data_IF_565801397958
#
_entry.id   IF_565801397958
#
_cell.length_a   1.000
_cell.length_b   1.000
_cell.length_c   1.000
_cell.angle_alpha   90.00
_cell.angle_beta   90.00
_cell.angle_gamma   90.00
#
_symmetry.space_group_name_H-M   'P 1'
#
loop_
_entity.id
_entity.type
_entity.pdbx_description
1 polymer ?
#
# COMPACT_ATOMS: atom_id res chain seq x y z
N UNK A 1 1.36 -2.97 30.94
CA UNK A 1 0.48 -3.31 29.60
C UNK A 1 0.20 -4.85 29.80
N UNK A 2 -0.73 -5.69 29.47
CA UNK A 2 -0.65 -6.78 29.42
C UNK A 2 -1.23 -6.72 27.77
N UNK A 3 0.23 -7.99 26.86
CA UNK A 3 0.09 -7.88 25.40
C UNK A 3 -1.37 -8.62 25.49
N UNK A 4 -2.19 -8.03 24.70
CA UNK A 4 -3.33 -8.96 24.50
C UNK A 4 -2.95 -9.85 23.41
N UNK A 5 -3.03 -11.08 23.84
CA UNK A 5 -3.42 -12.32 23.27
C UNK A 5 -3.75 -12.63 21.87
N UNK A 6 -3.30 -12.22 20.40
CA UNK A 6 -3.89 -12.56 19.20
C UNK A 6 -4.90 -13.96 19.39
N UNK A 7 -4.55 -15.12 20.12
CA UNK A 7 -5.43 -15.72 20.08
C UNK A 7 -6.12 -15.65 21.13
N UNK A 8 -6.68 -14.68 21.76
CA UNK A 8 -7.72 -14.85 22.92
C UNK A 8 -8.70 -13.45 21.98
N UNK A 9 -8.11 -12.19 21.11
CA UNK A 9 -8.41 -11.80 20.77
C UNK A 9 -9.76 -12.06 19.19
N UNK A 10 -8.96 -13.36 18.90
CA UNK A 10 -9.51 -13.95 17.91
C UNK A 10 -10.74 -14.66 18.47
N UNK A 11 -10.59 -15.46 19.59
CA UNK A 11 -10.86 -17.09 20.17
C UNK A 11 -12.83 -15.97 20.48
N UNK A 12 -12.57 -14.38 21.29
CA UNK A 12 -13.40 -13.40 21.19
C UNK A 12 -14.29 -13.15 19.50
N UNK A 13 -13.84 -12.76 19.06
CA UNK A 13 -14.35 -12.31 17.92
C UNK A 13 -15.28 -13.77 17.45
N UNK A 14 -14.49 -15.02 17.16
CA UNK A 14 -15.24 -15.94 16.54
C UNK A 14 -16.67 -16.36 17.38
N UNK A 15 -16.03 -16.39 18.95
CA UNK A 15 -17.37 -16.48 19.57
C UNK A 15 -18.37 -15.36 19.36
N UNK A 16 -18.44 -14.52 19.22
CA UNK A 16 -19.13 -13.37 18.53
C UNK A 16 -20.21 -13.80 17.42
N UNK A 17 -20.04 -14.90 16.73
CA UNK A 17 -20.63 -15.34 15.62
C UNK A 17 -20.45 -14.52 14.14
N UNK A 18 -19.32 -13.34 14.21
CA UNK A 18 -19.81 -12.64 13.49
C UNK A 18 -19.34 -12.15 11.78
N UNK A 19 -18.49 -13.65 11.57
CA UNK A 19 -17.25 -13.33 10.66
C UNK A 19 -17.57 -14.87 9.79
N UNK A 20 -17.15 -14.74 8.46
CA UNK A 20 -17.09 -15.98 7.45
C UNK A 20 -16.09 -15.62 7.10
N UNK A 21 -15.27 -16.89 6.97
CA UNK A 21 -13.79 -17.14 6.36
C UNK A 21 -13.60 -17.31 5.58
N UNK A 22 -13.49 -16.73 4.53
CA UNK A 22 -13.53 -16.55 2.93
C UNK A 22 -12.26 -18.29 2.66
N UNK A 23 -12.33 -18.95 1.95
CA UNK A 23 -11.42 -19.66 1.23
C UNK A 23 -10.65 -19.11 0.51
N UNK A 24 -9.35 -19.66 0.61
CA UNK A 24 -8.39 -19.14 -1.18
C UNK A 24 -8.97 -19.38 -2.40
N UNK A 25 -8.81 -18.57 -2.84
CA UNK A 25 -8.65 -18.00 -4.28
C UNK A 25 -7.90 -17.88 -5.31
N UNK A 26 -7.64 -17.88 -6.51
CA UNK A 26 -6.08 -17.47 -7.51
C UNK A 26 -6.86 -15.82 -7.46
N UNK A 27 -8.11 -15.36 -7.14
CA UNK A 27 -8.55 -14.25 -7.42
C UNK A 27 -7.55 -13.31 -6.21
N UNK A 28 -6.88 -13.92 -5.43
CA UNK A 28 -5.83 -12.98 -4.66
C UNK A 28 -4.39 -12.24 -4.93
N UNK A 29 -4.46 -11.29 -4.01
CA UNK A 29 -2.99 -10.65 -4.63
C UNK A 29 -1.90 -11.04 -3.90
N UNK A 30 -0.74 -11.22 -4.55
CA UNK A 30 0.48 -11.81 -3.93
C UNK A 30 0.41 -11.55 -2.35
N UNK A 31 0.73 -10.32 -1.99
CA UNK A 31 0.37 -9.76 -0.83
C UNK A 31 -0.41 -10.49 0.18
N UNK A 32 -1.81 -10.83 -0.17
CA UNK A 32 -3.02 -11.50 0.24
C UNK A 32 -2.75 -12.88 0.34
N UNK A 33 -2.21 -13.31 -0.36
CA UNK A 33 -1.75 -15.00 -0.46
C UNK A 33 -0.53 -15.04 0.79
N UNK A 34 -0.03 -14.50 0.68
CA UNK A 34 1.34 -14.29 1.53
C UNK A 34 1.26 -14.17 2.69
N UNK A 35 0.13 -13.33 3.43
CA UNK A 35 -0.39 -12.93 4.33
C UNK A 35 -1.68 -14.12 5.44
N UNK A 36 -2.63 -14.43 4.18
CA UNK A 36 -3.02 -15.18 4.65
C UNK A 36 -2.31 -17.20 4.99
N UNK A 37 -1.40 -16.93 4.29
CA UNK A 37 -0.31 -18.30 4.90
C UNK A 37 0.10 -18.26 5.97
N UNK A 38 0.82 -16.60 6.28
CA UNK A 38 1.02 -16.72 7.45
C UNK A 38 0.03 -16.55 8.70
N UNK A 39 -1.24 -16.55 8.36
CA UNK A 39 -2.72 -16.86 9.24
C UNK A 39 -2.83 -18.00 9.89
N UNK A 40 -2.73 -19.01 8.63
CA UNK A 40 -2.56 -20.35 9.10
C UNK A 40 -1.78 -20.95 9.55
N UNK A 41 -0.07 -20.58 9.38
CA UNK A 41 0.43 -21.03 10.16
C UNK A 41 0.83 -20.45 11.65
N UNK A 42 -0.28 -19.79 12.16
CA UNK A 42 -0.02 -19.19 13.38
C UNK A 42 1.26 -18.32 13.43
N UNK A 43 1.79 -17.52 12.08
CA UNK A 43 2.73 -16.87 12.67
C UNK A 43 2.54 -15.32 12.34
N UNK A 44 1.22 -15.30 11.61
CA UNK A 44 0.70 -13.92 11.12
C UNK A 44 1.22 -12.63 12.34
N UNK A 45 1.04 -12.62 13.22
CA UNK A 45 1.50 -11.24 14.39
C UNK A 45 3.33 -11.51 13.78
N UNK A 46 3.88 -12.43 14.08
CA UNK A 46 5.67 -11.88 13.84
C UNK A 46 5.55 -11.59 11.96
N UNK A 47 4.84 -12.13 11.02
CA UNK A 47 4.88 -11.61 9.98
C UNK A 47 4.93 -10.30 10.18
N UNK A 48 3.75 -9.66 10.79
CA UNK A 48 3.59 -7.99 10.43
C UNK A 48 4.85 -7.53 11.10
N UNK A 49 5.13 -7.77 12.26
CA UNK A 49 5.77 -7.31 13.00
C UNK A 49 7.09 -7.02 12.29
N UNK A 50 7.84 -8.19 11.38
CA UNK A 50 8.66 -8.40 10.60
C UNK A 50 8.72 -7.55 9.57
N UNK A 51 7.66 -6.90 9.09
CA UNK A 51 7.00 -6.70 7.98
C UNK A 51 7.25 -4.90 8.45
N UNK A 52 7.36 -4.66 9.44
CA UNK A 52 7.71 -2.79 9.94
C UNK A 52 6.20 -2.89 10.35
N UNK A 53 5.25 -3.05 10.09
CA UNK A 53 3.97 -2.05 10.37
C UNK A 53 3.94 -2.41 12.17
N UNK A 54 3.54 -1.26 12.72
CA UNK A 54 3.52 -0.89 14.26
C UNK A 54 2.71 -1.93 15.03
N UNK A 55 3.29 -2.45 16.07
CA UNK A 55 2.50 -2.86 17.26
C UNK A 55 1.52 -2.09 17.94
N UNK A 56 0.26 -1.61 17.35
CA UNK A 56 -0.44 -0.72 18.01
C UNK A 56 -2.28 -1.28 17.44
N UNK A 57 -2.61 -0.71 18.55
CA UNK A 57 -4.22 -1.24 17.93
C UNK A 57 -4.97 -1.04 16.55
N UNK A 58 -4.44 0.34 16.29
CA UNK A 58 -4.61 1.04 14.75
C UNK A 58 -4.37 0.22 13.85
N UNK A 59 -3.19 -0.10 13.37
CA UNK A 59 -2.39 -1.09 12.83
C UNK A 59 -3.07 -2.83 12.71
N UNK A 60 -3.04 -3.08 14.25
CA UNK A 60 -3.68 -4.35 14.41
C UNK A 60 -5.00 -4.69 13.98
N UNK A 61 -5.91 -3.48 14.45
CA UNK A 61 -7.38 -3.73 12.99
C UNK A 61 -7.19 -3.32 11.77
N UNK A 62 -6.58 -2.67 11.18
CA UNK A 62 -5.91 -2.09 9.78
C UNK A 62 -5.94 -3.88 9.19
N UNK A 63 -4.90 -4.71 9.66
CA UNK A 63 -4.53 -6.16 9.12
C UNK A 63 -5.54 -6.93 9.38
N UNK A 64 -6.51 -7.08 10.65
CA UNK A 64 -7.76 -7.56 11.04
C UNK A 64 -8.79 -7.58 10.20
N UNK A 65 -9.16 -5.97 9.66
CA UNK A 65 -10.16 -6.12 8.55
C UNK A 65 -10.24 -6.50 7.23
N UNK A 66 -8.73 -6.37 6.88
CA UNK A 66 -8.05 -6.94 5.47
C UNK A 66 -8.44 -8.21 5.84
N UNK A 67 -7.89 -9.08 6.58
CA UNK A 67 -8.22 -10.86 6.93
C UNK A 67 -9.34 -11.16 6.48
N UNK A 68 -10.22 -10.16 6.99
CA UNK A 68 -12.10 -10.60 7.22
C UNK A 68 -12.34 -10.34 5.56
N UNK A 69 -11.43 -9.94 4.73
CA UNK A 69 -12.34 -9.59 3.93
C UNK A 69 -12.90 -7.63 3.41
N UNK A 70 -12.91 -7.45 4.69
CA UNK A 70 -13.71 -6.33 5.16
C UNK A 70 -13.12 -4.92 4.13
N UNK A 71 -11.63 -5.06 4.29
CA UNK A 71 -10.60 -3.84 4.01
C UNK A 71 -10.23 -4.55 2.88
N UNK A 72 -10.46 -3.67 1.28
CA UNK A 72 -9.52 -4.46 0.22
C UNK A 72 -8.26 -4.17 -0.19
N UNK A 73 -8.10 -2.97 1.30
CA UNK A 73 -6.58 -2.69 0.75
C UNK A 73 -5.79 -2.00 2.23
N UNK A 74 -4.83 -2.49 2.40
CA UNK A 74 -3.48 -1.92 3.39
C UNK A 74 -3.44 -0.63 3.01
N UNK A 75 -3.59 0.60 3.83
CA UNK A 75 -3.41 1.88 3.86
C UNK A 75 -2.01 2.03 3.34
N UNK A 76 -1.89 2.98 2.25
CA UNK A 76 -0.10 2.82 1.73
C UNK A 76 0.46 3.95 2.82
N UNK A 77 0.58 3.55 3.98
CA UNK A 77 1.78 4.17 4.99
C UNK A 77 2.22 3.09 5.32
N UNK A 78 1.49 1.90 5.51
CA UNK A 78 1.87 0.52 5.95
C UNK A 78 2.97 -0.41 4.67
N UNK A 79 1.80 -0.16 3.44
CA UNK A 79 2.77 -0.38 2.13
C UNK A 79 4.40 0.06 2.63
N UNK A 80 4.12 1.50 2.91
CA UNK A 80 5.85 1.73 2.72
C UNK A 80 6.52 1.51 3.17
N UNK A 81 6.21 1.37 4.81
CA UNK A 81 7.27 0.86 5.69
C UNK A 81 7.78 -0.67 5.76
N UNK A 82 6.82 -1.51 5.06
CA UNK A 82 7.10 -2.45 4.10
C UNK A 82 8.08 -2.61 3.15
N UNK A 83 8.16 -1.45 2.43
CA UNK A 83 8.72 -1.59 0.97
C UNK A 83 9.99 -2.17 1.11
N UNK A 84 11.00 -2.22 2.20
CA UNK A 84 12.56 -2.76 2.19
C UNK A 84 12.61 -4.24 2.16
N UNK A 85 10.79 -4.21 2.68
CA UNK A 85 11.18 -6.21 3.05
C UNK A 85 10.43 -6.97 2.33
N UNK A 86 9.50 -6.23 0.94
CA UNK A 86 8.62 -6.73 0.49
C UNK A 86 9.05 -5.59 -1.36
N UNK A 87 8.21 -6.55 -1.87
CA UNK A 87 8.33 -5.58 -3.41
C UNK A 87 7.10 -4.92 -3.75
N UNK A 88 6.72 -3.57 -3.08
CA UNK A 88 5.40 -3.34 -3.32
C UNK A 88 4.03 -3.75 -4.36
N UNK A 89 4.59 -3.92 -5.59
CA UNK A 89 3.76 -4.40 -6.54
C UNK A 89 3.35 -5.74 -6.14
N UNK A 90 4.03 -6.56 -5.58
CA UNK A 90 2.87 -8.00 -4.61
C UNK A 90 1.68 -7.58 -4.03
N UNK A 91 1.42 -6.01 -3.81
CA UNK A 91 -0.02 -5.59 -3.50
C UNK A 91 -1.09 -5.08 -4.40
N UNK A 92 -0.71 -5.07 -5.47
CA UNK A 92 -1.52 -4.46 -6.96
C UNK A 92 -1.58 -6.05 -8.09
N UNK A 93 -0.65 -6.80 -7.73
CA UNK A 93 -0.87 -8.03 -9.15
C UNK A 93 -1.71 -9.21 -8.07
N UNK A 94 -2.58 -9.84 -8.66
CA UNK A 94 -2.94 -10.86 -8.66
C UNK A 94 -2.37 -12.24 -9.03
N UNK A 95 -2.41 -13.59 -8.16
CA UNK A 95 -2.24 -14.97 -8.35
C UNK A 95 -2.42 -14.91 -9.77
N UNK A 96 -1.05 -15.61 -10.78
CA UNK A 96 -1.28 -15.97 -11.88
C UNK A 96 -0.69 -14.46 -12.83
N UNK A 97 -1.07 -13.36 -12.16
CA UNK A 97 -0.21 -12.19 -13.50
C UNK A 97 1.25 -11.98 -13.16
N UNK A 98 2.32 -11.93 -14.61
CA UNK A 98 3.13 -11.66 -14.08
C UNK A 98 3.72 -10.46 -13.51
N UNK A 99 4.34 -10.34 -12.77
CA UNK A 99 4.81 -9.31 -11.26
C UNK A 99 6.11 -8.90 -11.97
N UNK A 100 6.17 -7.41 -12.17
CA UNK A 100 7.74 -6.58 -12.41
C UNK A 100 8.94 -7.07 -11.64
N UNK A 101 9.55 -7.03 -12.28
CA UNK A 101 10.83 -7.33 -11.71
C UNK A 101 11.48 -6.72 -10.35
N UNK A 102 11.80 -6.80 -9.26
CA UNK A 102 12.21 -5.97 -8.22
C UNK A 102 12.59 -4.60 -8.42
N UNK A 103 12.03 -3.95 -8.02
CA UNK A 103 13.66 -2.63 -7.90
C UNK A 103 14.25 -2.42 -6.94
N UNK A 104 15.80 -2.64 -7.00
CA UNK A 104 16.80 -2.37 -6.06
C UNK A 104 17.07 -0.73 -5.83
N UNK A 105 16.73 -0.89 -4.27
CA UNK A 105 16.98 0.94 -3.90
C UNK A 105 17.61 0.52 -2.19
N UNK A 106 18.16 1.79 -2.12
CA UNK A 106 18.74 1.96 -0.50
C UNK A 106 17.70 3.13 0.26
N UNK A 107 16.45 3.08 1.21
CA UNK A 107 15.59 3.27 1.63
C UNK A 107 16.61 4.92 2.41
N UNK A 108 16.54 5.96 2.51
CA UNK A 108 16.91 7.14 2.86
C UNK A 108 15.97 8.08 4.10
N UNK A 109 15.08 8.34 3.66
CA UNK A 109 14.00 8.87 4.23
C UNK A 109 12.73 8.12 5.27
N UNK A 110 12.53 8.94 6.07
CA UNK A 110 11.42 8.11 7.63
C UNK A 110 10.06 8.40 7.05
N UNK A 111 8.57 7.96 7.36
CA UNK A 111 8.07 8.02 7.28
C UNK A 111 7.16 9.37 6.92
N UNK A 112 7.79 10.03 8.04
CA UNK A 112 7.23 11.53 8.46
C UNK A 112 7.72 13.02 7.03
N UNK A 113 8.95 12.50 6.49
CA UNK A 113 9.64 13.05 5.55
C UNK A 113 8.96 12.76 4.05
N UNK A 114 8.37 11.73 3.78
CA UNK A 114 7.87 11.07 2.81
C UNK A 114 6.79 12.37 2.01
N UNK A 115 6.28 12.81 2.47
CA UNK A 115 4.79 13.68 2.71
C UNK A 115 5.46 15.21 1.50
N UNK A 116 7.02 15.33 1.87
CA UNK A 116 7.24 16.61 1.44
C UNK A 116 8.41 15.95 0.30
N UNK A 117 8.70 14.73 0.23
CA UNK A 117 9.62 14.00 -0.93
C UNK A 117 8.63 13.90 -2.20
N UNK A 118 9.43 13.93 -3.53
CA UNK A 118 8.69 13.10 -4.96
C UNK A 118 9.15 11.96 -5.20
N UNK A 119 8.46 11.37 -5.37
CA UNK A 119 8.87 9.49 -5.57
C UNK A 119 9.16 9.38 -7.15
N UNK A 120 10.33 8.64 -7.75
CA UNK A 120 10.12 8.35 -8.82
C UNK A 120 8.70 8.10 -10.07
N UNK A 121 7.56 7.77 -8.91
CA UNK A 121 6.06 7.36 -9.58
C UNK A 121 5.70 8.74 -9.29
N UNK A 122 6.37 9.95 -8.78
CA UNK A 122 5.12 11.26 -9.33
C UNK A 122 6.07 11.84 -10.78
N UNK A 123 6.98 11.49 -10.43
CA UNK A 123 7.86 12.06 -11.44
C UNK A 123 7.58 11.32 -13.08
N UNK A 124 7.65 9.82 -13.10
CA UNK A 124 7.41 9.21 -14.69
C UNK A 124 5.92 9.64 -14.81
N UNK A 125 4.37 10.32 -13.70
CA UNK A 125 3.44 10.16 -13.67
C UNK A 125 3.45 11.80 -14.28
N UNK A 126 3.82 12.57 -14.09
CA UNK A 126 4.39 13.80 -14.72
C UNK A 126 4.89 13.82 -15.99
N UNK A 127 5.36 12.75 -16.68
CA UNK A 127 6.35 12.94 -17.80
C UNK A 127 5.03 11.90 -18.66
N UNK A 128 4.18 11.38 -18.49
CA UNK A 128 3.19 10.48 -18.73
C UNK A 128 2.06 11.75 -19.18
N UNK A 129 1.66 12.62 -18.02
CA UNK A 129 1.07 13.84 -18.36
C UNK A 129 1.58 14.75 -19.43
N UNK A 130 2.72 15.20 -19.90
CA UNK A 130 3.11 15.76 -20.76
C UNK A 130 2.61 15.63 -22.48
N UNK A 131 2.12 14.20 -22.38
CA UNK A 131 1.70 13.63 -23.63
C UNK A 131 -0.02 13.25 -24.03
N UNK A 132 -0.69 14.04 -22.42
CA UNK A 132 -2.18 14.39 -22.63
C UNK A 132 -2.55 15.68 -21.35
N UNK A 133 -3.71 16.27 -22.62
CA UNK A 133 -4.37 16.86 -21.36
C UNK A 133 -4.63 16.28 -19.85
N UNK A 134 -4.93 17.23 -18.59
CA UNK A 134 -5.40 16.10 -17.41
C UNK A 134 -6.41 15.79 -18.00
N UNK A 135 -7.63 16.12 -18.32
CA UNK A 135 -8.79 14.90 -18.81
C UNK A 135 -8.76 14.18 -19.43
N UNK A 136 -7.78 13.98 -20.75
CA UNK A 136 -7.54 12.77 -21.51
C UNK A 136 -6.61 11.83 -20.75
N UNK A 137 -5.65 12.32 -20.05
CA UNK A 137 -5.49 11.16 -18.91
C UNK A 137 -6.30 10.86 -18.40
N UNK A 138 -6.84 11.75 -17.79
CA UNK A 138 -8.50 11.20 -16.92
C UNK A 138 -8.98 10.08 -17.56
N UNK A 139 -9.56 10.38 -18.68
CA UNK A 139 -10.64 9.48 -19.74
C UNK A 139 -9.54 8.05 -20.29
N UNK A 140 -8.36 8.63 -20.60
CA UNK A 140 -7.65 7.04 -21.30
C UNK A 140 -7.29 6.28 -20.03
N UNK A 141 -7.19 6.47 -18.63
CA UNK A 141 -6.33 5.68 -17.74
C UNK A 141 -8.38 5.20 -16.61
N UNK A 142 -9.23 5.86 -17.17
CA UNK A 142 -10.14 6.04 -16.28
C UNK A 142 -9.94 6.32 -14.85
N UNK A 143 -9.19 7.77 -14.80
CA UNK A 143 -9.04 8.28 -13.55
C UNK A 143 -9.43 9.13 -13.20
N UNK A 144 -10.17 9.23 -11.88
CA UNK A 144 -10.81 10.63 -11.35
C UNK A 144 -9.83 11.25 -11.47
N UNK A 145 -10.48 12.64 -11.99
CA UNK A 145 -9.63 13.77 -11.97
C UNK A 145 -9.54 14.54 -10.97
N UNK A 146 -10.19 14.60 -9.70
CA UNK A 146 -9.18 14.98 -8.08
C UNK A 146 -8.34 13.82 -7.54
N UNK A 147 -8.06 12.79 -8.12
CA UNK A 147 -7.02 11.64 -7.87
C UNK A 147 -6.17 12.41 -8.59
N UNK A 148 -5.96 12.81 -9.67
CA UNK A 148 -5.12 13.04 -10.48
C UNK A 148 -4.31 14.42 -9.99
N UNK A 149 -4.81 15.29 -9.72
CA UNK A 149 -4.50 16.55 -9.02
C UNK A 149 -3.85 16.44 -7.61
N UNK A 150 -4.45 15.10 -6.91
CA UNK A 150 -3.71 15.15 -5.67
C UNK A 150 -2.55 14.30 -5.89
N UNK A 151 -1.81 13.90 -7.11
CA UNK A 151 -0.66 13.28 -7.17
C UNK A 151 0.04 14.49 -8.12
N UNK A 152 -0.34 15.70 -8.79
CA UNK A 152 0.55 16.60 -9.34
C UNK A 152 0.98 17.18 -8.43
N UNK A 153 0.47 17.86 -7.84
CA UNK A 153 0.04 19.34 -6.74
C UNK A 153 0.29 19.24 -5.26
N UNK A 154 1.66 19.51 -5.09
CA UNK A 154 1.37 19.91 -3.64
C UNK A 154 0.16 20.81 -2.76
N UNK A 155 -0.04 21.07 -1.76
CA UNK A 155 -0.62 21.61 -1.01
C UNK A 155 -0.04 21.99 0.38
N UNK A 156 -0.33 23.19 0.55
CA UNK A 156 0.18 23.23 2.11
C UNK A 156 -0.31 22.83 2.89
N UNK A 157 0.39 22.38 3.77
CA UNK A 157 -0.34 21.62 5.03
C UNK A 157 -0.43 22.21 6.24
N UNK A 158 -1.53 22.29 6.44
CA UNK A 158 -2.57 23.28 7.67
C UNK A 158 -1.39 23.06 9.09
N UNK A 159 -0.75 21.57 9.76
CA UNK A 159 -0.40 21.19 10.60
C UNK A 159 0.99 21.89 10.67
N UNK A 160 1.86 21.94 9.74
CA UNK A 160 3.33 21.76 9.54
C UNK A 160 3.65 23.42 8.61
N UNK A 161 2.84 24.13 7.88
CA UNK A 161 2.70 25.02 7.16
C UNK A 161 4.11 25.14 6.06
N UNK A 162 4.58 23.79 5.29
CA UNK A 162 5.02 23.00 4.75
C UNK A 162 3.82 22.90 3.21
N UNK A 163 5.07 22.57 1.97
CA UNK A 163 4.17 21.97 1.16
C UNK A 163 4.48 20.46 0.66
N UNK A 164 3.08 19.69 1.20
CA UNK A 164 3.37 18.15 1.04
C UNK A 164 2.34 18.29 -0.64
N UNK A 165 3.30 16.74 -0.58
CA UNK A 165 1.85 15.60 -1.45
C UNK A 165 0.64 15.14 -0.57
N UNK A 166 -0.23 14.86 -1.29
CA UNK A 166 -1.02 14.12 -0.48
C UNK A 166 -0.06 12.36 -0.41
N UNK A 167 0.32 11.92 1.01
CA UNK A 167 1.27 11.43 1.25
C UNK A 167 1.50 10.00 0.11
N UNK A 168 0.66 9.45 -0.61
CA UNK A 168 0.85 8.33 -1.36
C UNK A 168 -0.59 8.33 -2.23
N UNK A 169 -0.29 7.95 -3.69
CA UNK A 169 -2.10 7.72 -4.39
C UNK A 169 -2.23 6.25 -4.10
N UNK A 170 -4.01 6.68 -3.87
CA UNK A 170 -4.44 5.85 -3.61
C UNK A 170 -4.30 4.41 -3.86
N UNK A 171 -4.66 3.39 -3.28
CA UNK A 171 -4.73 1.85 -4.22
C UNK A 171 -5.26 1.78 -5.60
N UNK A 172 -6.52 2.32 -5.98
CA UNK A 172 -7.43 2.60 -7.12
C UNK A 172 -6.44 3.24 -8.05
N UNK A 173 -5.44 4.28 -7.68
CA UNK A 173 -4.92 4.58 -8.90
C UNK A 173 -3.64 4.30 -9.22
N UNK A 174 -3.28 3.43 -8.24
CA UNK A 174 -2.04 2.64 -8.75
C UNK A 174 -2.35 1.57 -9.26
N UNK A 175 -3.56 0.88 -9.34
CA UNK A 175 -3.51 -0.25 -10.00
C UNK A 175 -4.12 -0.15 -11.59
N UNK A 176 -4.86 0.58 -11.34
CA UNK A 176 -5.18 1.79 -13.31
C UNK A 176 -3.95 2.00 -13.95
N UNK A 177 -2.76 2.64 -13.08
CA UNK A 177 -1.25 2.60 -13.93
C UNK A 177 -0.52 1.58 -14.15
N UNK A 178 -0.39 0.80 -13.39
CA UNK A 178 0.32 -0.43 -12.98
C UNK A 178 1.08 -1.02 -14.24
N UNK A 179 0.25 -0.95 -15.23
CA UNK A 179 0.99 -1.30 -16.32
C UNK A 179 1.35 -0.54 -17.40
N UNK A 180 1.93 1.27 -16.74
CA UNK A 180 2.20 2.29 -17.54
C UNK A 180 3.42 2.64 -16.41
N UNK A 181 3.24 2.26 -14.89
CA UNK A 181 4.24 3.15 -14.06
C UNK A 181 4.05 1.70 -13.01
N UNK A 182 5.72 1.14 -12.74
CA UNK A 182 5.51 0.24 -12.10
C UNK A 182 5.45 0.58 -10.55
N UNK A 183 4.38 -0.27 -10.20
CA UNK A 183 3.99 0.09 -8.82
C UNK A 183 4.56 0.25 -7.70
N UNK A 184 6.15 -0.42 -7.79
CA UNK A 184 7.30 -0.40 -6.36
C UNK A 184 7.83 1.57 -6.99
N UNK A 185 7.58 1.78 -8.20
CA UNK A 185 8.24 3.46 -7.86
C UNK A 185 7.46 4.11 -7.38
N UNK A 186 6.41 4.04 -7.12
CA UNK A 186 5.34 4.98 -6.38
C UNK A 186 6.23 5.17 -4.10
N UNK A 187 6.65 4.41 -4.21
CA UNK A 187 7.32 3.94 -2.79
C UNK A 187 8.94 4.78 -3.07
N UNK A 188 9.24 4.19 -4.22
CA UNK A 188 10.72 4.67 -4.36
C UNK A 188 11.60 6.37 -4.65
N UNK A 189 12.04 7.27 -3.79
CA UNK A 189 12.71 8.74 -4.28
C UNK A 189 13.65 8.08 -5.11
N UNK A 190 13.85 9.56 -6.08
CA UNK A 190 15.24 9.17 -6.96
C UNK A 190 16.80 9.10 -6.23
N UNK A 191 17.21 9.58 -5.08
CA UNK A 191 17.97 9.52 -4.37
C UNK A 191 18.20 8.35 -3.83
N UNK A 192 17.10 7.21 -3.94
CA UNK A 192 17.25 5.97 -3.49
C UNK A 192 17.86 5.07 -4.02
N UNK A 193 17.70 5.30 -5.39
CA UNK A 193 18.22 4.63 -7.08
C UNK A 193 19.62 4.76 -6.68
N UNK A 194 20.75 3.90 -6.91
CA UNK A 194 22.24 4.12 -6.99
C UNK A 194 22.24 3.81 -8.45
#
# INVERSE_FOLDING_TARGET
>A
MSELSVTDFIKQKEAENRFDYRKFSDDDTYALRDLKTAAEKKLLWQYIVALGIPDNAESKNSVYYYYNGKFKSIANPNVFRCREKMQPSRWYYKVGEKLPEPVIFTPKYSVEDLMYKESIGHVKFRELQKQYTVQGLADKYDLNFNQIKNVLYRRMNPLTGRECFKILPQYTFIIKLRDVINPDLWYIFPEEIE
#
